data_IF_606415042359
#
_entry.id   IF_606415042359
#
_cell.length_a   1.000
_cell.length_b   1.000
_cell.length_c   1.000
_cell.angle_alpha   90.00
_cell.angle_beta   90.00
_cell.angle_gamma   90.00
#
_symmetry.space_group_name_H-M   'P 1'
#
loop_
_entity.id
_entity.type
_entity.pdbx_description
1 polymer ?
#
# COMPACT_ATOMS: atom_id res chain seq x y z
N UNK A 1 18.76 -12.69 -7.19
CA UNK A 1 17.18 -12.62 -7.45
C UNK A 1 16.73 -13.75 -8.32
N UNK A 2 17.69 -14.37 -9.54
CA UNK A 2 17.94 -15.47 -10.34
C UNK A 2 17.59 -16.81 -9.59
N UNK A 3 17.17 -17.14 -9.08
CA UNK A 3 17.15 -18.53 -7.98
C UNK A 3 15.94 -19.17 -8.38
N UNK A 4 16.28 -20.33 -8.20
CA UNK A 4 15.40 -21.49 -8.78
C UNK A 4 14.13 -21.85 -7.46
N UNK A 5 15.48 -21.52 -6.25
CA UNK A 5 14.61 -22.12 -5.34
C UNK A 5 14.12 -20.81 -4.24
N UNK A 6 12.78 -20.80 -3.87
CA UNK A 6 12.42 -19.43 -3.61
C UNK A 6 12.58 -18.86 -2.16
N UNK A 7 13.49 -19.87 -1.39
CA UNK A 7 13.63 -19.70 0.21
C UNK A 7 15.23 -19.31 -0.02
N UNK A 8 15.49 -19.30 -0.87
CA UNK A 8 17.13 -18.67 -0.79
C UNK A 8 17.37 -17.77 -1.59
N UNK A 9 15.43 -16.68 -2.39
CA UNK A 9 15.68 -15.85 -3.26
C UNK A 9 16.32 -14.75 -1.98
N UNK A 10 17.05 -13.25 -2.72
CA UNK A 10 16.96 -12.40 -1.91
C UNK A 10 15.51 -11.40 -1.88
N UNK A 11 15.15 -11.21 -0.89
CA UNK A 11 14.24 -10.26 -0.59
C UNK A 11 14.46 -8.62 -0.94
N UNK A 12 12.89 -8.26 -0.53
CA UNK A 12 13.05 -6.29 -1.19
C UNK A 12 14.18 -5.79 -0.44
N UNK A 13 14.47 -6.14 1.22
CA UNK A 13 15.16 -5.54 2.08
C UNK A 13 16.26 -5.84 1.69
N UNK A 14 16.87 -6.99 1.87
CA UNK A 14 18.32 -7.46 1.12
C UNK A 14 18.48 -6.87 -0.30
N UNK A 15 17.64 -6.72 -1.20
CA UNK A 15 18.35 -6.23 -2.77
C UNK A 15 18.26 -4.94 -2.30
N UNK A 16 17.85 -4.19 -1.64
CA UNK A 16 17.69 -2.41 -1.15
C UNK A 16 19.27 -2.15 -0.19
N UNK A 17 19.64 -2.93 0.43
CA UNK A 17 20.76 -3.48 0.81
C UNK A 17 22.32 -3.83 0.00
N UNK A 18 21.99 -3.86 -1.53
CA UNK A 18 23.29 -4.35 -1.92
C UNK A 18 23.60 -3.15 -2.93
N UNK A 19 24.66 -2.86 -2.89
CA UNK A 19 25.95 -1.62 -3.42
C UNK A 19 25.34 -0.82 -4.56
N UNK A 20 24.74 -1.66 -5.33
CA UNK A 20 24.00 -1.17 -7.07
C UNK A 20 22.94 0.27 -6.83
N UNK A 21 22.57 0.39 -5.49
CA UNK A 21 20.95 1.16 -4.91
C UNK A 21 21.95 2.09 -3.80
N UNK A 22 23.01 1.95 -3.79
CA UNK A 22 23.62 3.04 -2.88
C UNK A 22 23.87 4.50 -3.47
N UNK A 23 23.67 5.23 -4.38
CA UNK A 23 23.72 6.09 -5.52
C UNK A 23 22.21 6.68 -5.25
N UNK A 24 21.32 5.62 -4.77
CA UNK A 24 20.19 5.79 -5.33
C UNK A 24 19.08 5.97 -3.88
N UNK A 25 19.53 5.31 -2.63
CA UNK A 25 18.76 5.07 -1.55
C UNK A 25 18.71 6.19 -0.62
N UNK A 26 17.62 7.04 0.14
CA UNK A 26 17.75 7.63 0.80
C UNK A 26 17.44 6.44 2.37
N UNK A 27 17.85 6.13 3.31
CA UNK A 27 17.40 5.24 4.11
C UNK A 27 16.18 6.12 5.14
N UNK A 28 15.87 7.30 5.05
CA UNK A 28 14.64 7.99 5.59
C UNK A 28 13.60 7.74 4.60
N UNK A 29 13.66 7.45 3.36
CA UNK A 29 12.28 7.22 2.33
C UNK A 29 11.99 5.86 2.45
N UNK A 30 12.08 5.03 3.54
CA UNK A 30 11.49 3.48 3.65
C UNK A 30 10.59 3.42 4.78
N UNK A 31 9.81 4.24 5.27
CA UNK A 31 8.82 4.24 6.60
C UNK A 31 8.76 2.24 6.31
N UNK A 32 8.42 2.18 8.03
CA UNK A 32 7.85 0.48 8.31
C UNK A 32 6.15 0.93 7.90
N UNK A 33 5.38 0.02 7.48
CA UNK A 33 4.31 -0.51 6.89
C UNK A 33 3.87 -0.43 7.78
N UNK A 34 2.74 -0.08 7.73
CA UNK A 34 0.85 -0.59 8.91
C UNK A 34 0.71 -1.98 8.67
N UNK A 35 0.52 -2.75 10.08
CA UNK A 35 -0.28 -3.83 9.70
C UNK A 35 -1.37 -3.54 8.63
N UNK A 36 -1.28 -4.27 7.99
CA UNK A 36 -2.60 -4.73 7.14
C UNK A 36 -3.52 -5.97 7.70
N UNK A 37 -5.15 -5.75 7.50
CA UNK A 37 -6.13 -6.60 8.22
C UNK A 37 -6.57 -7.24 7.08
N UNK A 38 -6.13 -8.56 6.87
CA UNK A 38 -6.58 -9.52 5.91
C UNK A 38 -7.81 -10.25 6.90
N UNK A 39 -8.27 -10.11 7.85
CA UNK A 39 -9.41 -10.90 8.47
C UNK A 39 -10.48 -11.17 7.21
N UNK A 40 -10.87 -10.11 6.42
CA UNK A 40 -11.56 -10.35 5.34
C UNK A 40 -11.11 -11.37 4.05
N UNK A 41 -9.83 -11.54 4.00
CA UNK A 41 -9.31 -12.25 2.66
C UNK A 41 -9.96 -14.05 2.47
N UNK A 42 -10.52 -14.57 3.68
CA UNK A 42 -10.92 -16.25 3.77
C UNK A 42 -12.21 -16.22 4.02
N UNK A 43 -13.17 -14.82 3.76
CA UNK A 43 -15.04 -14.65 4.13
C UNK A 43 -15.20 -14.86 3.20
N UNK A 44 -16.31 -15.76 3.90
CA UNK A 44 -17.15 -16.15 2.89
C UNK A 44 -18.35 -15.22 3.21
N UNK A 45 -18.40 -14.62 2.37
CA UNK A 45 -19.90 -13.44 2.54
C UNK A 45 -20.63 -13.30 1.63
N UNK A 46 -22.31 -12.84 1.61
CA UNK A 46 -22.73 -13.14 0.89
C UNK A 46 -22.46 -11.70 -0.04
N UNK A 47 -23.23 -11.21 -1.37
CA UNK A 47 -22.70 -10.33 -2.29
C UNK A 47 -23.08 -8.66 -1.67
N UNK A 48 -24.48 -8.65 -0.68
CA UNK A 48 -25.33 -7.58 -0.43
C UNK A 48 -23.89 -7.15 0.81
N UNK A 49 -23.47 -8.44 1.60
CA UNK A 49 -22.27 -7.52 2.55
C UNK A 49 -21.25 -7.35 2.39
N UNK A 50 -20.37 -7.38 0.90
CA UNK A 50 -19.56 -6.97 0.03
C UNK A 50 -19.80 -5.92 -0.69
N UNK A 51 -20.55 -5.56 -1.03
CA UNK A 51 -21.46 -4.17 -1.38
C UNK A 51 -21.39 -3.35 -0.44
N UNK A 52 -21.68 -3.74 0.82
CA UNK A 52 -21.83 -2.73 1.96
C UNK A 52 -20.58 -2.32 2.56
N UNK A 53 -19.48 -3.49 2.64
CA UNK A 53 -18.07 -2.99 3.23
C UNK A 53 -17.32 -2.18 1.88
N UNK A 54 -17.53 -2.53 0.86
CA UNK A 54 -16.73 -1.47 0.02
C UNK A 54 -17.15 0.16 -0.27
N UNK A 55 -18.36 -0.11 -0.26
CA UNK A 55 -18.82 1.33 0.09
C UNK A 55 -18.94 2.15 1.59
N UNK A 56 -18.69 1.24 2.68
CA UNK A 56 -17.86 1.86 3.70
C UNK A 56 -16.88 2.23 3.75
N UNK A 57 -15.99 1.86 3.10
CA UNK A 57 -14.35 2.02 2.59
C UNK A 57 -14.58 3.33 1.56
N UNK A 58 -15.38 3.73 0.54
CA UNK A 58 -15.69 4.56 0.15
C UNK A 58 -15.73 6.05 0.64
N UNK A 59 -17.00 5.65 1.42
CA UNK A 59 -17.09 6.84 2.23
C UNK A 59 -16.51 7.19 3.43
N UNK A 60 -15.54 6.32 3.97
CA UNK A 60 -14.17 6.24 4.86
C UNK A 60 -12.80 7.18 4.69
N UNK A 61 -13.06 7.29 3.13
CA UNK A 61 -11.78 7.43 2.22
C UNK A 61 -11.32 8.91 2.58
N UNK A 62 -10.19 9.30 3.03
CA UNK A 62 -9.43 11.05 3.17
C UNK A 62 -8.71 11.06 2.31
N UNK A 63 -9.15 12.13 1.24
CA UNK A 63 -8.14 12.16 0.39
C UNK A 63 -6.89 12.89 0.47
N UNK A 64 -5.73 12.16 0.29
CA UNK A 64 -4.40 12.87 0.78
C UNK A 64 -4.30 14.31 0.85
N UNK A 65 -3.64 15.24 1.01
CA UNK A 65 -3.18 16.58 0.82
C UNK A 65 -2.19 16.32 -0.47
N UNK A 66 -3.20 17.34 -2.26
CA UNK A 66 -2.14 17.27 -2.72
C UNK A 66 -1.05 18.38 -2.92
N UNK A 67 -0.11 17.75 -2.72
CA UNK A 67 1.67 18.87 -2.75
C UNK A 67 1.68 19.75 -3.45
N UNK A 68 0.74 19.74 -4.91
CA UNK A 68 1.02 20.30 -6.05
C UNK A 68 -0.20 21.19 -6.32
N UNK A 69 -1.60 21.50 -6.23
CA UNK A 69 -2.53 21.75 -6.61
C UNK A 69 -2.47 23.39 -5.90
N UNK A 70 -2.46 24.73 -6.60
CA UNK A 70 -3.22 25.92 -6.65
C UNK A 70 -4.51 25.59 -7.33
N UNK A 71 -5.46 24.33 -7.47
CA UNK A 71 -6.87 24.28 -7.59
C UNK A 71 -7.45 23.70 -6.45
N UNK A 72 -8.30 24.10 -5.46
CA UNK A 72 -9.05 23.82 -4.33
C UNK A 72 -9.19 22.73 -4.80
N UNK A 73 -9.44 21.72 -3.88
CA UNK A 73 -10.11 20.61 -4.07
C UNK A 73 -11.56 20.93 -4.12
N UNK A 74 -12.25 19.94 -4.95
CA UNK A 74 -13.47 19.76 -5.57
C UNK A 74 -14.74 19.01 -4.32
N UNK A 75 -14.30 18.24 -4.21
CA UNK A 75 -14.13 17.21 -3.38
C UNK A 75 -14.87 16.92 -2.13
N UNK A 76 -15.96 18.62 -1.96
CA UNK A 76 -17.00 17.97 -0.86
C UNK A 76 -18.18 16.89 -0.66
N UNK A 77 -17.83 16.00 -0.04
CA UNK A 77 -18.88 14.88 -0.20
C UNK A 77 -19.69 15.48 0.93
N UNK A 78 -21.01 15.88 0.28
CA UNK A 78 -22.34 16.02 1.33
C UNK A 78 -22.76 14.64 1.96
#
# INVERSE_FOLDING_TARGET
MLVLDADARLTADGALAHSYFDGLRDPEDCPVPTPYDDSYDNATLPLEEWKRLSFKEVRSFVPFPRRDSKRRNTLTMT
#
